data_IF_063923926674
#
_entry.id   IF_063923926674
#
_cell.length_a   1.000
_cell.length_b   1.000
_cell.length_c   1.000
_cell.angle_alpha   90.00
_cell.angle_beta   90.00
_cell.angle_gamma   90.00
#
_symmetry.space_group_name_H-M   'P 1'
#
loop_
_entity.id
_entity.type
_entity.pdbx_description
1 polymer ?
#
# COMPACT_ATOMS: atom_id res chain seq x y z
N UNK A 1 -9.32 -1.89 -12.82
CA UNK A 1 -8.94 -2.43 -11.42
C UNK A 1 -9.99 -2.02 -10.08
N UNK A 2 -9.95 -2.87 -9.42
CA UNK A 2 -11.23 -2.84 -8.44
C UNK A 2 -10.32 -3.17 -6.66
N UNK A 3 -11.22 -2.21 -5.97
CA UNK A 3 -10.83 -2.24 -4.36
C UNK A 3 -11.80 -3.16 -4.24
N UNK A 4 -11.29 -4.03 -3.85
CA UNK A 4 -12.19 -5.40 -3.17
C UNK A 4 -11.96 -4.85 -1.79
N UNK A 5 -11.24 -4.69 -1.04
CA UNK A 5 -11.11 -4.37 0.57
C UNK A 5 -10.17 -3.41 0.84
N UNK A 6 -10.18 -2.73 2.35
CA UNK A 6 -9.74 -2.29 2.97
C UNK A 6 -9.61 -2.12 4.43
N UNK A 7 -8.18 -2.48 4.77
CA UNK A 7 -8.37 -2.91 6.47
C UNK A 7 -6.96 -1.29 6.93
N UNK A 8 -7.85 -1.42 8.19
CA UNK A 8 -7.01 0.03 8.62
C UNK A 8 -6.11 -0.41 10.00
N UNK A 9 -5.11 -0.94 10.00
CA UNK A 9 -4.34 -1.50 10.67
C UNK A 9 -3.88 -0.54 12.44
N UNK A 10 -4.27 0.65 12.76
CA UNK A 10 -3.66 1.50 13.73
C UNK A 10 -2.84 1.96 12.69
N UNK A 11 -2.24 3.45 13.79
CA UNK A 11 -0.99 4.10 13.53
C UNK A 11 -0.80 4.54 12.03
N UNK A 12 -0.89 5.04 11.50
CA UNK A 12 -1.05 5.39 9.69
C UNK A 12 -1.50 4.42 8.94
N UNK A 13 -1.60 2.81 9.05
CA UNK A 13 -1.34 2.22 8.58
C UNK A 13 -2.92 1.83 7.31
N UNK A 14 -2.92 1.69 6.18
CA UNK A 14 -4.20 1.34 5.44
C UNK A 14 -3.51 0.29 4.56
N UNK A 15 -3.84 -0.98 4.83
CA UNK A 15 -3.68 -2.46 3.73
C UNK A 15 -5.34 -2.38 2.75
N UNK A 16 -4.61 -2.12 1.52
CA UNK A 16 -5.71 -2.32 0.24
C UNK A 16 -6.08 -3.32 -0.49
N UNK A 17 -6.96 -4.04 -0.71
CA UNK A 17 -6.82 -5.57 -1.43
C UNK A 17 -7.42 -5.28 -2.42
N UNK A 18 -6.62 -5.45 -3.51
CA UNK A 18 -7.17 -5.44 -5.62
C UNK A 18 -7.37 -6.40 -6.18
N UNK A 19 -7.83 -6.50 -7.18
CA UNK A 19 -8.04 -7.85 -8.18
C UNK A 19 -6.53 -7.78 -8.96
N UNK A 20 -5.95 -6.19 -9.30
CA UNK A 20 -5.02 -6.34 -10.23
C UNK A 20 -4.22 -5.12 -10.29
N UNK A 21 -2.94 -4.18 -9.87
CA UNK A 21 -2.61 -3.28 -10.57
C UNK A 21 -2.07 -3.02 -11.58
N UNK A 22 -1.31 -2.28 -12.25
CA UNK A 22 -0.60 -2.22 -13.33
C UNK A 22 0.27 -2.78 -13.48
N UNK A 23 1.12 -3.78 -14.55
CA UNK A 23 2.31 -4.32 -14.08
C UNK A 23 3.48 -3.42 -14.24
N UNK A 24 3.31 -2.64 -14.64
CA UNK A 24 4.78 -1.73 -14.30
C UNK A 24 4.59 -1.01 -13.61
N UNK A 25 5.95 -1.05 -12.30
CA UNK A 25 6.97 0.07 -11.74
C UNK A 25 6.12 1.43 -11.92
N UNK A 26 6.34 2.25 -13.54
CA UNK A 26 6.02 2.98 -13.56
C UNK A 26 3.86 3.27 -14.20
N UNK A 27 3.45 2.14 -14.14
CA UNK A 27 1.96 2.16 -14.33
C UNK A 27 1.34 2.56 -13.21
N UNK A 28 2.08 1.75 -11.98
CA UNK A 28 1.38 1.85 -10.52
C UNK A 28 1.51 2.98 -10.18
N UNK A 29 2.80 3.21 -10.33
CA UNK A 29 2.62 4.95 -9.99
C UNK A 29 1.86 5.67 -10.77
N UNK A 30 1.74 5.83 -11.69
CA UNK A 30 1.08 7.14 -12.80
C UNK A 30 -0.73 6.71 -12.32
N UNK A 31 -0.93 5.40 -11.78
CA UNK A 31 -2.22 4.76 -11.01
C UNK A 31 -2.77 5.66 -9.90
N UNK A 32 -1.95 5.68 -9.15
CA UNK A 32 -1.63 5.99 -7.89
C UNK A 32 -1.85 8.03 -7.94
N UNK A 33 -0.97 8.22 -8.60
CA UNK A 33 -1.15 9.91 -8.67
C UNK A 33 -2.20 10.30 -9.72
N UNK A 34 -3.16 9.22 -10.53
CA UNK A 34 -4.26 9.69 -11.11
C UNK A 34 -5.95 9.47 -9.77
N UNK A 35 -5.51 8.32 -9.03
CA UNK A 35 -6.65 8.20 -8.16
C UNK A 35 -6.63 8.37 -6.49
N UNK A 36 -5.46 9.21 -5.86
CA UNK A 36 -5.45 9.36 -4.59
C UNK A 36 -6.30 10.13 -4.21
N UNK A 37 -6.69 11.33 -5.33
CA UNK A 37 -7.71 12.03 -4.49
C UNK A 37 -9.06 11.38 -4.11
N UNK A 38 -9.56 10.23 -5.06
CA UNK A 38 -10.83 9.89 -5.12
C UNK A 38 -10.76 8.70 -3.81
N UNK A 39 -9.58 7.97 -3.77
CA UNK A 39 -9.05 7.33 -2.32
C UNK A 39 -9.42 8.10 -1.11
N UNK A 40 -9.11 9.50 -1.29
CA UNK A 40 -8.86 10.20 -0.12
C UNK A 40 -10.62 10.73 0.27
N UNK A 41 -11.30 10.64 -0.87
CA UNK A 41 -12.75 11.19 -0.89
C UNK A 41 -13.60 10.21 -0.43
N UNK A 42 -13.56 9.21 -1.00
CA UNK A 42 -14.28 8.07 -0.97
C UNK A 42 -13.83 6.90 -0.50
N UNK A 43 -12.61 6.70 0.86
CA UNK A 43 -12.21 5.66 1.52
C UNK A 43 -11.36 6.45 2.44
N UNK A 44 -11.23 7.72 2.57
CA UNK A 44 -9.98 8.64 3.27
C UNK A 44 -9.23 7.74 3.80
N UNK A 45 -8.73 7.14 2.46
CA UNK A 45 -7.26 7.04 2.59
C UNK A 45 -6.46 8.23 2.05
N UNK A 46 -4.94 8.58 2.30
CA UNK A 46 -4.37 7.88 3.41
C UNK A 46 -5.34 8.15 5.00
N UNK A 47 -5.54 7.30 5.78
CA UNK A 47 -5.52 8.02 7.28
C UNK A 47 -4.26 8.28 8.21
N UNK A 48 -3.52 9.55 8.01
CA UNK A 48 -2.27 10.10 8.36
C UNK A 48 -2.54 10.06 10.39
N UNK A 49 -1.00 9.72 10.74
CA UNK A 49 -0.94 10.04 12.34
C UNK A 49 -1.05 11.66 12.45
N UNK A 50 -1.32 12.03 13.96
CA UNK A 50 -1.49 13.48 14.16
C UNK A 50 -0.09 14.06 13.41
N UNK A 51 1.14 13.30 13.32
CA UNK A 51 2.32 14.12 12.61
C UNK A 51 2.24 14.15 11.00
N UNK A 52 0.98 13.61 10.50
CA UNK A 52 0.96 13.05 9.28
C UNK A 52 1.31 12.03 8.76
N UNK A 53 1.94 11.01 9.56
CA UNK A 53 2.96 10.03 8.91
C UNK A 53 2.01 9.32 8.45
N UNK A 54 1.78 8.61 7.35
CA UNK A 54 0.78 7.12 7.53
C UNK A 54 1.56 5.93 6.36
N UNK A 55 1.38 5.22 5.87
CA UNK A 55 1.63 3.65 5.13
C UNK A 55 0.19 3.24 4.11
N UNK A 56 0.32 3.47 2.95
CA UNK A 56 -0.84 2.59 2.34
C UNK A 56 -0.20 1.82 1.55
N UNK A 57 -0.27 0.37 1.94
CA UNK A 57 0.17 -1.35 0.92
C UNK A 57 -0.79 -1.81 0.10
N UNK A 58 -0.57 -1.75 -0.67
CA UNK A 58 -1.51 -2.69 -1.87
C UNK A 58 -1.39 -3.94 -2.33
N UNK A 59 -2.39 -5.22 -1.94
CA UNK A 59 -1.99 -6.68 -2.08
C UNK A 59 -2.60 -6.84 -2.61
N UNK A 60 -2.69 -7.95 -3.78
CA UNK A 60 -3.15 -8.80 -4.47
C UNK A 60 -3.90 -9.64 -3.55
N UNK A 61 -5.49 -9.64 -3.89
CA UNK A 61 -6.63 -10.49 -3.27
C UNK A 61 -6.26 -12.18 -3.62
N UNK A 62 -6.02 -12.34 -4.61
CA UNK A 62 -5.84 -13.68 -5.08
C UNK A 62 -6.94 -14.83 -4.64
N UNK A 63 -6.52 -16.04 -3.99
CA UNK A 63 -7.68 -16.45 -3.61
C UNK A 63 -8.88 -16.21 -2.27
N UNK A 64 -8.64 -15.12 -2.17
CA UNK A 64 -9.66 -14.36 -1.35
C UNK A 64 -8.68 -14.77 0.06
N UNK A 65 -9.64 -14.46 1.49
CA UNK A 65 -9.14 -14.46 2.82
C UNK A 65 -8.86 -16.12 2.81
N UNK A 66 -8.29 -16.70 3.91
CA UNK A 66 -7.84 -17.91 4.51
C UNK A 66 -7.72 -17.75 5.89
N UNK A 67 -7.49 -18.61 6.52
CA UNK A 67 -7.21 -19.34 7.95
C UNK A 67 -5.82 -18.50 8.65
N UNK A 68 -5.28 -18.29 9.27
CA UNK A 68 -3.89 -18.21 9.85
C UNK A 68 -3.40 -19.71 9.83
N UNK A 69 -2.06 -19.29 9.23
CA UNK A 69 -1.45 -20.88 8.98
C UNK A 69 0.00 -21.14 10.17
N UNK A 70 -0.04 -19.53 10.67
CA UNK A 70 0.70 -19.63 11.86
C UNK A 70 2.42 -19.14 11.24
N UNK A 71 2.23 -19.08 10.25
CA UNK A 71 3.53 -18.48 9.43
C UNK A 71 3.67 -17.35 9.16
N UNK A 72 3.55 -16.63 8.18
CA UNK A 72 3.83 -14.89 6.98
C UNK A 72 2.68 -14.98 6.65
N UNK A 73 1.42 -15.37 6.40
CA UNK A 73 0.07 -14.45 6.18
C UNK A 73 0.16 -13.04 6.79
N UNK A 74 -0.85 -12.37 5.94
CA UNK A 74 -0.76 -11.44 6.15
C UNK A 74 -2.77 -11.18 7.04
N UNK A 75 -2.75 -11.29 8.49
CA UNK A 75 -3.96 -11.60 8.81
C UNK A 75 -4.66 -10.13 9.79
N UNK A 76 -6.43 -9.34 9.20
CA UNK A 76 -6.68 -8.69 9.43
C UNK A 76 -7.51 -8.94 11.27
N UNK A 77 -7.30 -7.71 11.80
CA UNK A 77 -7.97 -7.82 13.17
C UNK A 77 -9.38 -7.43 13.30
N UNK A 78 -9.71 -6.83 12.14
CA UNK A 78 -11.32 -6.06 12.14
C UNK A 78 -11.82 -7.53 11.97
N UNK A 79 -11.57 -8.40 10.62
CA UNK A 79 -12.35 -9.57 10.23
C UNK A 79 -12.14 -10.53 11.76
N UNK A 80 -13.49 -11.28 12.48
CA UNK A 80 -13.53 -12.08 13.45
C UNK A 80 -13.76 -13.50 13.38
N UNK A 81 -13.96 -13.98 11.83
CA UNK A 81 -13.87 -15.27 10.97
C UNK A 81 -12.16 -15.79 11.37
N UNK A 82 -12.45 -17.24 11.29
CA UNK A 82 -11.30 -17.71 11.12
C UNK A 82 -10.20 -17.56 9.63
N UNK A 83 -11.14 -17.47 8.75
CA UNK A 83 -10.41 -16.73 7.68
C UNK A 83 -10.52 -15.25 7.45
N UNK A 84 -9.28 -15.18 8.20
CA UNK A 84 -9.17 -13.61 8.26
C UNK A 84 -7.81 -12.67 7.62
N UNK A 85 -6.95 -13.81 6.81
CA UNK A 85 -5.50 -13.49 6.53
C UNK A 85 -5.99 -13.50 5.27
N UNK A 86 -4.67 -13.67 4.33
CA UNK A 86 -4.01 -13.55 2.74
C UNK A 86 -3.12 -13.81 2.80
N UNK A 87 -2.27 -14.77 1.60
CA UNK A 87 -1.22 -14.69 0.83
C UNK A 87 -0.41 -13.41 1.15
N UNK A 88 0.78 -13.20 1.38
CA UNK A 88 1.63 -11.87 1.58
C UNK A 88 1.67 -11.79 -0.27
N UNK A 89 1.22 -10.93 -0.48
CA UNK A 89 1.66 -10.39 -2.00
C UNK A 89 1.61 -9.08 -2.50
N UNK A 90 2.51 -8.26 -1.55
CA UNK A 90 2.54 -6.48 -1.35
C UNK A 90 3.12 -6.28 -2.75
N UNK A 91 2.52 -5.72 -3.81
CA UNK A 91 2.93 -5.33 -5.38
C UNK A 91 3.20 -3.83 -5.28
N UNK A 92 2.93 -2.68 -3.96
CA UNK A 92 3.29 -0.99 -3.98
C UNK A 92 2.76 -0.91 -2.91
N UNK A 93 3.47 0.08 -2.21
CA UNK A 93 3.31 0.78 -1.08
C UNK A 93 3.44 2.75 -1.42
N UNK A 94 2.72 3.32 -0.30
CA UNK A 94 2.92 4.65 -0.78
C UNK A 94 3.06 4.92 1.00
N UNK A 95 4.01 5.97 1.16
CA UNK A 95 4.36 6.34 2.21
C UNK A 95 4.20 7.69 2.41
N UNK A 96 4.13 7.95 3.50
CA UNK A 96 5.13 9.55 3.96
C UNK A 96 5.70 9.97 5.11
N UNK A 97 7.27 10.94 5.27
CA UNK A 97 6.92 10.98 6.72
C UNK A 97 7.32 12.21 6.41
N UNK A 98 7.80 13.38 7.74
CA UNK A 98 7.86 14.66 7.97
C UNK A 98 9.33 14.73 7.06
N UNK A 99 10.41 13.29 7.58
CA UNK A 99 11.60 13.66 7.28
C UNK A 99 11.85 13.51 5.75
N UNK A 100 11.48 12.58 5.09
CA UNK A 100 11.77 11.77 3.72
C UNK A 100 10.41 12.14 2.71
N UNK A 101 9.43 12.69 2.98
CA UNK A 101 8.58 13.13 2.23
C UNK A 101 7.59 12.28 1.71
N UNK A 102 7.22 11.98 0.58
CA UNK A 102 6.66 10.87 -0.23
C UNK A 102 7.76 9.91 -0.78
N UNK A 103 7.38 8.73 -0.52
CA UNK A 103 8.12 7.58 -0.79
C UNK A 103 6.78 6.43 -1.33
N UNK A 104 7.13 6.26 -2.82
CA UNK A 104 6.56 5.19 -3.51
C UNK A 104 6.99 4.10 -3.74
N UNK A 105 7.26 2.96 -3.25
CA UNK A 105 7.71 1.54 -3.18
C UNK A 105 6.96 0.70 -4.02
N UNK A 106 8.31 0.15 -5.00
CA UNK A 106 7.43 -0.39 -5.78
C UNK A 106 8.13 -1.87 -5.98
N UNK A 107 8.60 -2.90 -7.11
CA UNK A 107 9.29 -4.31 -6.91
C UNK A 107 11.15 -4.13 -6.84
N UNK A 108 11.30 -3.18 -7.73
CA UNK A 108 12.55 -3.06 -8.07
C UNK A 108 13.36 -1.78 -7.40
N UNK A 109 12.74 -1.00 -6.42
CA UNK A 109 13.35 -0.11 -5.79
C UNK A 109 11.82 1.10 -5.32
N UNK A 110 12.29 1.90 -4.93
CA UNK A 110 11.54 3.10 -4.46
C UNK A 110 11.84 4.45 -5.08
N UNK A 111 10.73 5.08 -5.28
CA UNK A 111 10.32 6.49 -5.80
C UNK A 111 10.29 7.73 -4.80
N UNK A 112 11.11 8.94 -4.71
CA UNK A 112 11.05 9.67 -3.67
C UNK A 112 10.72 11.00 -4.64
N UNK A 113 10.05 12.17 -4.14
CA UNK A 113 10.28 13.58 -4.95
C UNK A 113 11.25 14.45 -4.42
N UNK A 114 12.30 14.73 -5.61
CA UNK A 114 13.22 15.50 -5.70
C UNK A 114 12.57 17.19 -5.19
N UNK A 115 14.11 18.11 -4.77
CA UNK A 115 13.38 19.77 -4.76
C UNK A 115 12.30 20.58 -5.53
N UNK A 116 12.39 19.23 -6.82
CA UNK A 116 11.68 20.25 -8.57
C UNK A 116 10.67 19.40 -8.03
N UNK A 117 9.97 18.80 -7.26
CA UNK A 117 9.00 18.20 -7.78
C UNK A 117 8.99 16.43 -8.37
N UNK A 118 9.98 16.60 -8.96
CA UNK A 118 9.96 15.15 -10.07
C UNK A 118 10.47 13.89 -8.88
N UNK A 119 9.90 12.64 -9.46
CA UNK A 119 10.05 11.30 -8.86
C UNK A 119 11.23 11.10 -9.49
N UNK A 120 12.35 10.81 -8.29
CA UNK A 120 13.13 10.02 -8.42
C UNK A 120 13.58 8.99 -8.13
N UNK A 121 13.77 7.12 -9.20
CA UNK A 121 13.92 6.12 -8.61
C UNK A 121 15.73 6.08 -7.84
N UNK A 122 15.00 4.85 -6.84
CA UNK A 122 16.37 4.19 -5.82
C UNK A 122 16.14 2.95 -5.94
N UNK A 123 17.86 2.17 -5.93
CA UNK A 123 17.30 0.69 -5.96
C UNK A 123 17.50 0.68 -4.55
N UNK A 124 17.03 -0.49 -4.23
CA UNK A 124 17.42 -1.11 -2.60
C UNK A 124 19.00 -1.48 -2.30
N UNK A 125 19.21 -1.54 -1.31
CA UNK A 125 20.83 -1.63 -1.56
C UNK A 125 20.55 -3.62 -1.74
N UNK A 126 21.62 -3.78 -1.93
CA UNK A 126 22.38 -5.25 -1.71
C UNK A 126 21.94 -5.46 -0.14
N UNK A 127 21.33 -6.36 0.70
CA UNK A 127 22.49 -6.50 1.66
C UNK A 127 23.01 -7.29 1.58
#
# INVERSE_FOLDING_TARGET
MSIIAIHQRGAGFSDVLVNHLPYSDQGKINWWLKNKTDLKELYDIPRPEPDGWYVVNFWLFHDGYKEDDGYDRLCFDDIKTKAHCIDKDRVFSVQWSQNQGTELTVHDGYYLYDKNGRLRKFKFEPL
#
